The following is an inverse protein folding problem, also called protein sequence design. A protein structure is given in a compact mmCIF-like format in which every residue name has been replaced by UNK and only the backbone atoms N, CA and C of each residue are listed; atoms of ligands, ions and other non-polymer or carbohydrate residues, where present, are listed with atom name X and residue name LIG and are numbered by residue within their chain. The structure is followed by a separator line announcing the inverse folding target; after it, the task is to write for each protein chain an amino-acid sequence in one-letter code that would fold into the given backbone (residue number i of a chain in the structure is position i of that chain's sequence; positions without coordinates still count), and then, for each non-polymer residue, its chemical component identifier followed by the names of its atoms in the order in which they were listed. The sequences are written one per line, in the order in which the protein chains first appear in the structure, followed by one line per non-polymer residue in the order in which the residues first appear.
data_IF_573545489656
#
_entry.id   IF_573545489656
#
_cell.length_a   1.000
_cell.length_b   1.000
_cell.length_c   1.000
_cell.angle_alpha   90.00
_cell.angle_beta   90.00
_cell.angle_gamma   90.00
#
_symmetry.space_group_name_H-M   'P 1'
#
loop_
_entity.id
_entity.type
_entity.pdbx_description
1 polymer ?
#
# COMPACT_ATOMS: atom_id res chain seq x y z
N UNK A 1 19.61 4.88 0.22
CA UNK A 1 18.80 4.29 -1.08
C UNK A 1 17.54 3.40 0.14
N UNK A 2 18.04 2.22 0.36
CA UNK A 2 16.91 1.69 1.37
C UNK A 2 15.93 2.42 2.25
N UNK A 3 16.41 3.64 2.81
CA UNK A 3 15.04 4.48 3.72
C UNK A 3 13.84 4.92 2.85
N UNK A 4 14.57 5.33 1.86
CA UNK A 4 13.16 6.00 0.70
C UNK A 4 12.58 4.92 0.21
N UNK A 5 12.84 4.01 -0.25
CA UNK A 5 11.91 2.55 -0.41
C UNK A 5 10.80 2.32 0.45
N UNK A 6 11.47 1.84 1.79
CA UNK A 6 10.75 1.31 2.96
C UNK A 6 9.90 2.40 3.44
N UNK A 7 9.89 4.00 3.32
CA UNK A 7 9.39 4.88 3.39
C UNK A 7 8.16 4.94 2.33
N UNK A 8 8.26 4.26 1.10
CA UNK A 8 7.18 4.69 0.00
C UNK A 8 6.37 3.35 0.50
N UNK A 9 6.92 2.61 0.73
CA UNK A 9 5.75 1.39 1.31
C UNK A 9 4.91 1.47 2.16
N UNK A 10 5.59 1.55 3.33
CA UNK A 10 5.04 2.63 4.70
C UNK A 10 3.78 3.80 3.94
N UNK A 11 4.08 4.71 3.48
CA UNK A 11 3.57 5.56 3.05
C UNK A 11 2.32 5.01 2.44
N UNK A 12 2.10 3.96 1.68
CA UNK A 12 1.17 3.15 0.85
C UNK A 12 0.24 2.49 1.68
N UNK A 13 0.88 1.92 2.83
CA UNK A 13 0.15 1.20 3.64
C UNK A 13 -0.40 2.00 4.47
N UNK A 14 -0.07 3.35 5.09
CA UNK A 14 -0.38 4.24 5.62
C UNK A 14 -1.53 4.66 5.10
N UNK A 15 -1.87 4.72 3.80
CA UNK A 15 -3.57 5.02 3.51
C UNK A 15 -4.35 3.99 3.09
N UNK A 16 -4.01 2.91 3.46
CA UNK A 16 -4.73 1.32 2.83
C UNK A 16 -5.81 1.44 4.12
N UNK A 17 -6.87 1.42 4.28
CA UNK A 17 -8.14 0.94 4.87
C UNK A 17 -8.93 0.30 4.09
N UNK A 18 -9.70 -0.26 4.96
CA UNK A 18 -11.14 -1.17 4.41
C UNK A 18 -12.18 -0.68 3.74
N UNK A 19 -12.04 1.02 3.95
CA UNK A 19 -12.92 1.55 2.72
C UNK A 19 -12.62 2.29 1.84
N UNK A 20 -11.30 2.19 1.84
CA UNK A 20 -10.74 3.55 0.95
C UNK A 20 -10.62 2.82 -0.72
N UNK A 21 -11.41 3.75 -1.58
CA UNK A 21 -10.65 3.02 -3.17
C UNK A 21 -9.40 3.81 -3.57
N UNK A 22 -8.59 3.15 -3.31
CA UNK A 22 -6.98 3.35 -3.60
C UNK A 22 -6.64 2.59 -4.91
N UNK A 23 -6.34 3.76 -6.24
CA UNK A 23 -5.50 2.80 -6.99
C UNK A 23 -4.22 2.91 -7.42
N UNK A 24 -3.55 1.89 -8.35
CA UNK A 24 -2.28 2.16 -9.09
C UNK A 24 -1.89 3.72 -9.19
N UNK A 25 -2.87 4.37 -10.11
CA UNK A 25 -3.07 5.37 -10.49
C UNK A 25 -3.21 6.98 -9.51
N UNK A 26 -4.38 6.69 -8.72
CA UNK A 26 -4.19 7.55 -7.51
C UNK A 26 -2.58 7.99 -6.62
N UNK A 27 -2.11 6.71 -6.16
CA UNK A 27 -0.66 6.64 -5.56
C UNK A 27 0.45 6.97 -6.38
N UNK A 28 0.57 7.07 -7.73
CA UNK A 28 0.87 7.14 -8.78
C UNK A 28 1.56 8.55 -8.97
N UNK A 29 0.28 9.37 -8.64
CA UNK A 29 -0.07 10.76 -9.32
C UNK A 29 0.56 11.63 -7.49
N UNK A 30 -0.13 10.89 -6.73
CA UNK A 30 0.34 10.97 -5.41
C UNK A 30 1.65 11.40 -4.91
N UNK A 31 2.41 10.40 -4.91
CA UNK A 31 3.68 10.13 -4.84
C UNK A 31 4.64 11.00 -6.16
N UNK A 32 4.05 11.13 -7.05
CA UNK A 32 4.72 12.00 -7.92
C UNK A 32 5.63 10.69 -9.13
N UNK A 33 5.19 9.29 -9.11
CA UNK A 33 6.15 8.20 -9.36
C UNK A 33 5.09 7.94 -10.60
N UNK A 34 6.06 6.93 -11.44
CA UNK A 34 5.38 5.90 -12.42
C UNK A 34 4.85 5.00 -11.89
N UNK A 35 3.50 4.77 -12.51
CA UNK A 35 2.63 3.51 -12.00
C UNK A 35 3.34 2.06 -12.08
N UNK A 36 4.28 2.06 -13.21
CA UNK A 36 5.26 0.76 -12.56
C UNK A 36 5.77 0.46 -11.65
N UNK A 37 6.31 1.82 -10.84
CA UNK A 37 6.63 1.60 -9.84
C UNK A 37 6.22 1.28 -8.89
N UNK A 38 4.83 2.28 -8.81
CA UNK A 38 3.39 1.71 -7.47
C UNK A 38 3.41 0.45 -7.44
N UNK A 39 3.00 -0.02 -8.50
CA UNK A 39 2.81 -1.92 -8.84
C UNK A 39 3.78 -2.56 -9.00
N UNK A 40 4.87 -2.29 -8.57
CA UNK A 40 5.79 -3.15 -7.99
C UNK A 40 5.82 -3.10 -6.67
N UNK A 41 5.48 -2.26 -6.18
CA UNK A 41 5.79 -1.60 -4.36
C UNK A 41 4.49 -2.55 -3.73
N UNK A 42 3.65 -2.09 -4.32
CA UNK A 42 2.25 -2.72 -4.15
C UNK A 42 2.45 -4.10 -3.92
N UNK A 43 2.82 -5.03 -4.83
CA UNK A 43 3.38 -6.67 -5.38
C UNK A 43 4.32 -7.16 -4.48
N UNK A 44 5.05 -5.80 -3.82
CA UNK A 44 6.14 -6.55 -2.84
C UNK A 44 5.18 -6.63 -1.41
N UNK A 45 4.31 -5.47 -1.08
CA UNK A 45 3.40 -5.63 -0.13
C UNK A 45 2.59 -6.81 -0.13
N UNK A 46 2.09 -7.10 -1.00
CA UNK A 46 1.18 -8.42 -1.69
C UNK A 46 1.88 -9.76 -1.08
N UNK A 47 2.86 -9.74 -1.61
CA UNK A 47 4.12 -10.66 -0.86
C UNK A 47 4.23 -10.93 0.42
N UNK A 48 4.42 -10.02 0.98
CA UNK A 48 4.75 -9.88 2.57
C UNK A 48 3.75 -10.37 3.05
N UNK A 49 2.10 -11.03 2.47
CA UNK A 49 0.90 -11.40 3.15
C UNK A 49 0.77 -10.69 4.56
N UNK A 50 0.55 -9.44 4.13
CA UNK A 50 -0.48 -8.33 5.13
C UNK A 50 -1.65 -8.20 4.91
N UNK A 51 -2.28 -8.58 4.06
CA UNK A 51 -4.03 -8.85 3.93
C UNK A 51 -4.07 -7.39 2.93
N UNK A 52 -3.44 -7.55 1.80
CA UNK A 52 -3.37 -6.38 0.58
C UNK A 52 -3.17 -7.16 -0.67
N UNK A 53 -4.51 -6.69 -1.09
CA UNK A 53 -4.61 -7.17 -2.60
C UNK A 53 -5.40 -6.52 -3.49
N UNK A 54 -5.38 -6.70 -4.32
CA UNK A 54 -5.58 -6.53 -6.10
C UNK A 54 -6.95 -6.54 -6.36
N UNK A 55 -7.89 -5.86 -6.95
CA UNK A 55 -9.04 -6.24 -7.25
C UNK A 55 -9.55 -5.60 -7.58
N UNK A 56 -10.03 -5.57 -9.29
CA UNK A 56 -10.41 -3.95 -10.38
C UNK A 56 -9.59 -3.13 -10.48
N UNK A 57 -8.21 -3.24 -10.73
CA UNK A 57 -7.37 -2.27 -10.27
C UNK A 57 -7.50 -1.31 -8.84
N UNK A 58 -8.01 -1.46 -8.31
CA UNK A 58 -8.04 -1.19 -6.79
C UNK A 58 -7.21 -2.11 -5.65
N UNK A 59 -6.60 -1.04 -4.94
CA UNK A 59 -5.32 -1.77 -3.71
C UNK A 59 -6.16 -1.93 -2.91
N UNK A 60 -6.55 -2.79 -2.38
CA UNK A 60 -7.57 -3.21 -1.10
C UNK A 60 -6.98 -3.66 0.01
N UNK A 61 -7.17 -3.78 1.19
CA UNK A 61 -6.86 -4.33 2.50
C UNK A 61 -7.95 -5.15 3.18
N UNK A 62 -7.46 -5.83 3.78
CA UNK A 62 -8.38 -6.62 4.62
C UNK A 62 -8.68 -6.10 5.74
N UNK A 63 -10.14 -6.17 6.44
CA UNK A 63 -10.11 -5.91 8.24
C UNK A 63 -9.02 -6.05 9.07
N UNK A 64 -8.92 -7.71 8.96
CA UNK A 64 -7.59 -8.01 9.38
C UNK A 64 -5.90 -7.64 9.30
N UNK A 65 -5.77 -7.56 8.01
CA UNK A 65 -4.32 -6.65 7.81
C UNK A 65 -4.09 -5.53 8.07
N UNK A 66 -5.67 -4.43 7.81
CA UNK A 66 -5.74 -3.32 8.30
C UNK A 66 -5.23 -3.19 9.97
N UNK A 67 -5.75 -3.66 11.03
CA UNK A 67 -5.99 -3.71 12.21
C UNK A 67 -4.48 -3.88 12.59
N UNK A 68 -3.60 -5.33 11.88
CA UNK A 68 -2.01 -5.29 12.04
C UNK A 68 -1.58 -4.37 11.69
N UNK A 69 -1.37 -3.68 10.70
CA UNK A 69 -0.62 -2.37 10.23
C UNK A 69 -1.11 -1.63 11.31
N UNK A 70 -1.72 -0.93 11.65
CA UNK A 70 -2.30 0.07 12.35
C UNK A 70 -1.74 -0.50 13.79
N UNK A 71 -1.37 -1.35 14.72
CA UNK A 71 -0.86 -2.14 15.61
C UNK A 71 0.31 -1.43 15.52
N UNK A 72 1.13 -1.23 14.14
CA UNK A 72 2.61 -0.63 14.10
C UNK A 72 2.58 0.61 14.50
N UNK A 73 1.89 1.51 13.61
CA UNK A 73 1.74 2.81 13.40
C UNK A 73 1.47 3.03 14.90
N UNK A 74 0.27 2.79 15.70
CA UNK A 74 0.16 3.51 17.04
C UNK A 74 0.85 2.67 17.79
N UNK A 75 2.00 2.63 17.89
CA UNK A 75 2.58 1.67 18.98
C UNK A 75 4.06 2.76 19.07
#
# INVERSE_FOLDING_TARGET
MWQKKISHLFNILGQLSPYSQVTVESLAKEYKMSPKDVRKDVNIIIAANLGVFMEDDKIRISKYGYKRIRSWILS
#
